data_IF_883296035596
#
_entry.id   IF_883296035596
#
_cell.length_a   1.000
_cell.length_b   1.000
_cell.length_c   1.000
_cell.angle_alpha   90.00
_cell.angle_beta   90.00
_cell.angle_gamma   90.00
#
_symmetry.space_group_name_H-M   'P 1'
#
loop_
_entity.id
_entity.type
_entity.pdbx_description
1 polymer ?
#
# COMPACT_ATOMS: atom_id res chain seq x y z
N UNK A 1 14.82 15.74 -29.17
CA UNK A 1 15.26 14.84 -28.71
C UNK A 1 14.17 13.80 -27.69
N UNK A 2 14.12 12.69 -27.29
CA UNK A 2 13.66 11.66 -27.16
C UNK A 2 13.70 12.26 -25.22
N UNK A 3 14.88 12.98 -24.61
CA UNK A 3 15.22 13.53 -23.57
C UNK A 3 15.06 14.73 -23.19
N UNK A 4 14.05 15.21 -22.49
CA UNK A 4 13.94 16.75 -22.47
C UNK A 4 14.83 17.08 -21.64
N UNK A 5 15.07 18.38 -21.07
CA UNK A 5 15.69 19.12 -20.49
C UNK A 5 15.92 18.73 -18.91
N UNK A 6 14.48 18.70 -18.29
CA UNK A 6 14.35 17.90 -17.01
C UNK A 6 14.52 16.55 -16.69
N UNK A 7 15.10 15.71 -17.58
CA UNK A 7 15.55 14.47 -17.90
C UNK A 7 14.47 13.44 -18.01
N UNK A 8 13.34 14.02 -18.31
CA UNK A 8 12.08 13.45 -18.60
C UNK A 8 12.68 12.50 -19.91
N UNK A 9 11.68 11.19 -20.16
CA UNK A 9 12.16 10.76 -21.51
C UNK A 9 10.55 10.41 -22.16
N UNK A 10 10.68 10.55 -23.56
CA UNK A 10 9.21 10.77 -24.31
C UNK A 10 9.84 9.80 -25.90
N UNK A 11 8.92 9.34 -26.01
CA UNK A 11 9.16 8.03 -27.42
C UNK A 11 9.19 8.85 -28.64
N UNK A 12 9.18 8.48 -29.82
CA UNK A 12 9.60 9.07 -30.76
C UNK A 12 8.08 9.91 -31.01
N UNK A 13 6.36 9.51 -30.78
CA UNK A 13 5.39 9.72 -30.91
C UNK A 13 4.99 11.02 -29.97
N UNK A 14 6.22 11.49 -29.59
CA UNK A 14 5.99 12.45 -27.83
C UNK A 14 5.26 11.91 -26.87
N UNK A 15 5.04 10.62 -26.88
CA UNK A 15 4.69 9.82 -25.55
C UNK A 15 5.68 9.92 -23.90
N UNK A 16 5.12 10.82 -23.08
CA UNK A 16 5.72 10.47 -21.81
C UNK A 16 6.22 9.03 -21.25
N UNK A 17 7.52 8.37 -21.42
CA UNK A 17 7.80 7.37 -21.07
C UNK A 17 8.33 7.02 -19.31
N UNK A 18 9.84 7.72 -19.03
CA UNK A 18 10.09 8.38 -17.85
C UNK A 18 9.84 9.73 -17.29
N UNK A 19 9.12 10.22 -16.58
CA UNK A 19 9.21 11.15 -15.52
C UNK A 19 9.69 11.45 -14.26
N UNK A 20 10.79 12.69 -15.12
CA UNK A 20 11.66 13.28 -13.81
C UNK A 20 10.56 13.08 -12.48
N UNK A 21 11.85 13.03 -11.61
CA UNK A 21 11.07 13.54 -10.21
C UNK A 21 10.78 14.45 -9.76
N UNK A 22 11.48 15.69 -10.72
CA UNK A 22 11.11 17.28 -10.55
C UNK A 22 9.73 17.49 -11.28
N UNK A 23 9.71 16.77 -12.51
CA UNK A 23 8.64 17.17 -13.19
C UNK A 23 7.33 16.41 -12.42
N UNK A 24 7.71 14.82 -11.60
CA UNK A 24 6.22 14.28 -10.88
C UNK A 24 5.92 15.48 -9.79
N UNK A 25 6.87 16.09 -9.25
CA UNK A 25 6.84 17.03 -7.98
C UNK A 25 5.61 17.83 -8.51
N UNK A 26 6.47 18.70 -9.60
CA UNK A 26 5.99 20.48 -10.08
C UNK A 26 4.64 19.74 -10.70
N UNK A 27 3.96 18.80 -11.78
CA UNK A 27 3.42 18.63 -12.42
C UNK A 27 2.10 17.94 -11.63
N UNK A 28 2.22 16.37 -11.00
CA UNK A 28 1.35 15.55 -10.23
C UNK A 28 1.15 15.95 -9.16
N UNK A 29 2.32 15.82 -8.11
CA UNK A 29 2.03 16.18 -6.48
C UNK A 29 1.81 17.60 -6.46
N UNK A 30 2.30 18.64 -6.89
CA UNK A 30 1.85 20.00 -6.71
C UNK A 30 0.28 20.36 -7.87
N UNK A 31 0.52 20.18 -9.20
CA UNK A 31 0.29 20.43 -9.96
C UNK A 31 -1.08 19.65 -10.19
N UNK A 32 -1.91 20.12 -11.72
CA UNK A 32 -3.15 19.51 -11.69
C UNK A 32 -3.34 18.22 -13.33
N UNK A 33 -1.48 17.91 -13.32
CA UNK A 33 -1.69 17.15 -14.52
C UNK A 33 -2.04 15.77 -14.13
N UNK A 34 -2.84 14.98 -14.86
CA UNK A 34 -3.19 13.20 -15.23
C UNK A 34 -1.60 12.68 -14.56
N UNK A 35 -1.79 12.02 -13.30
CA UNK A 35 -0.53 11.29 -12.88
C UNK A 35 -0.29 9.94 -13.20
N UNK A 36 -0.85 9.99 -14.38
CA UNK A 36 0.09 8.68 -15.19
C UNK A 36 0.63 9.34 -16.55
N UNK A 37 -0.16 10.43 -17.47
CA UNK A 37 0.49 10.59 -18.94
C UNK A 37 1.30 12.29 -18.39
N UNK A 38 0.71 13.14 -17.35
CA UNK A 38 1.23 14.26 -17.52
C UNK A 38 0.51 15.43 -17.90
N UNK A 39 -0.33 14.89 -18.97
CA UNK A 39 -1.46 15.63 -19.63
C UNK A 39 -2.54 16.32 -18.58
N UNK A 40 -2.57 17.87 -19.03
CA UNK A 40 -3.42 18.73 -18.51
C UNK A 40 -5.27 19.12 -19.21
N UNK A 41 -5.69 19.43 -18.24
CA UNK A 41 -7.20 19.50 -19.16
C UNK A 41 -7.15 20.39 -20.26
N UNK A 42 -6.42 21.14 -20.64
CA UNK A 42 -6.52 22.03 -21.54
C UNK A 42 -5.94 21.29 -22.64
N UNK A 43 -5.46 19.86 -22.55
CA UNK A 43 -4.82 18.96 -23.46
C UNK A 43 -5.83 17.64 -24.01
N UNK A 44 -6.79 17.24 -23.09
CA UNK A 44 -6.99 16.22 -23.33
C UNK A 44 -8.52 16.19 -22.15
N UNK A 45 -9.51 14.94 -22.51
CA UNK A 45 -10.40 15.13 -21.81
C UNK A 45 -10.43 14.45 -19.79
N UNK A 46 -10.56 15.36 -19.17
CA UNK A 46 -10.28 14.64 -17.89
C UNK A 46 -11.76 13.88 -17.24
N UNK A 47 -11.44 13.30 -16.18
CA UNK A 47 -12.51 12.37 -15.18
C UNK A 47 -11.82 12.51 -13.49
N UNK A 48 -12.91 12.54 -12.93
CA UNK A 48 -12.34 12.21 -11.31
C UNK A 48 -12.26 10.71 -11.30
N UNK A 49 -11.31 10.10 -10.46
CA UNK A 49 -10.63 8.98 -10.70
C UNK A 49 -10.80 8.61 -8.73
N UNK A 50 -11.45 7.83 -8.59
CA UNK A 50 -11.50 7.22 -7.15
C UNK A 50 -10.58 6.93 -6.59
N UNK A 51 -10.51 7.21 -6.04
CA UNK A 51 -9.26 6.55 -4.49
C UNK A 51 -9.26 5.28 -4.40
N UNK A 52 -10.05 4.47 -3.97
CA UNK A 52 -10.45 3.62 -3.89
C UNK A 52 -11.23 3.03 -5.13
N UNK A 53 -11.19 1.78 -5.60
CA UNK A 53 -12.05 1.66 -7.23
C UNK A 53 -13.87 1.40 -6.70
N UNK A 54 -14.29 1.97 -8.01
CA UNK A 54 -15.84 2.33 -8.09
C UNK A 54 -16.32 0.98 -7.48
N UNK A 55 -15.16 -0.03 -8.18
CA UNK A 55 -16.29 -1.78 -7.47
C UNK A 55 -15.74 -2.15 -6.28
N UNK A 56 -14.89 -1.57 -5.38
CA UNK A 56 -15.13 -1.83 -4.11
C UNK A 56 -16.18 -0.69 -3.54
N UNK A 57 -16.24 0.43 -3.74
CA UNK A 57 -17.06 1.28 -3.32
C UNK A 57 -18.62 0.70 -3.54
N UNK A 58 -19.02 -0.05 -4.73
CA UNK A 58 -20.27 -0.57 -4.45
C UNK A 58 -20.16 -2.14 -3.77
N UNK A 59 -19.19 -2.99 -3.95
CA UNK A 59 -19.30 -4.41 -3.48
C UNK A 59 -19.57 -3.87 -1.74
N UNK A 60 -19.04 -2.70 -1.12
CA UNK A 60 -19.03 -2.83 0.45
C UNK A 60 -19.95 -2.05 0.71
N UNK A 61 -21.04 -0.93 -0.55
CA UNK A 61 -21.67 -0.05 0.06
C UNK A 61 -20.52 1.25 0.83
N UNK A 62 -19.82 1.50 0.22
CA UNK A 62 -18.60 2.48 1.09
C UNK A 62 -18.90 3.93 0.29
N UNK A 63 -19.81 4.20 -1.31
CA UNK A 63 -20.28 5.23 -1.10
C UNK A 63 -20.84 6.16 -0.29
N UNK A 64 -21.38 5.64 0.61
CA UNK A 64 -21.96 6.39 1.71
C UNK A 64 -21.26 6.41 2.75
N UNK A 65 -20.13 5.52 3.19
CA UNK A 65 -19.20 5.49 3.95
C UNK A 65 -18.28 7.14 4.21
N UNK A 66 -17.31 6.49 5.39
CA UNK A 66 -16.32 7.44 5.46
C UNK A 66 -14.70 7.15 5.68
N UNK A 67 -13.95 7.93 5.16
CA UNK A 67 -12.49 7.30 5.54
C UNK A 67 -11.97 8.58 6.90
N UNK A 68 -11.17 8.14 7.50
CA UNK A 68 -10.84 8.95 8.82
C UNK A 68 -9.80 9.17 8.01
N UNK A 69 -8.85 10.52 7.98
CA UNK A 69 -7.82 11.00 7.01
C UNK A 69 -6.86 11.22 8.38
N UNK A 70 -5.57 11.51 8.00
CA UNK A 70 -4.03 11.67 8.97
C UNK A 70 -4.84 12.46 9.58
N UNK A 71 -5.19 14.17 9.46
CA UNK A 71 -5.56 15.08 10.20
C UNK A 71 -6.78 14.90 11.26
N UNK A 72 -7.76 13.56 11.14
CA UNK A 72 -8.15 13.03 12.21
C UNK A 72 -10.02 12.85 11.15
N UNK A 73 -10.04 13.98 10.10
CA UNK A 73 -11.71 14.81 9.73
C UNK A 73 -11.61 13.32 8.84
N UNK A 74 -13.30 13.01 8.96
CA UNK A 74 -14.17 12.46 8.50
C UNK A 74 -14.16 12.82 6.85
N UNK A 75 -13.81 11.93 5.64
CA UNK A 75 -13.54 12.35 4.46
C UNK A 75 -14.83 11.05 3.51
N UNK A 76 -15.87 11.21 2.70
CA UNK A 76 -16.68 10.65 2.07
C UNK A 76 -15.79 9.44 1.13
N UNK A 77 -16.09 8.44 1.18
CA UNK A 77 -15.33 7.67 -0.09
C UNK A 77 -15.98 7.75 -1.76
N UNK A 78 -17.41 8.15 -1.59
CA UNK A 78 -18.11 8.92 -2.80
C UNK A 78 -17.10 9.97 -3.39
N UNK A 79 -16.56 11.08 -2.69
CA UNK A 79 -16.28 12.34 -3.19
C UNK A 79 -14.55 12.13 -3.17
N UNK A 80 -14.21 10.96 -2.60
CA UNK A 80 -12.85 10.61 -2.44
C UNK A 80 -11.63 10.55 -3.76
N UNK A 81 -11.68 11.55 -4.51
CA UNK A 81 -11.35 11.43 -6.05
C UNK A 81 -9.99 12.43 -6.37
N UNK A 82 -9.27 12.06 -7.07
CA UNK A 82 -7.83 12.89 -7.80
C UNK A 82 -8.05 13.35 -9.25
N UNK A 83 -7.74 14.33 -10.26
CA UNK A 83 -7.43 14.52 -11.59
C UNK A 83 -7.40 13.13 -12.54
N UNK A 84 -7.66 12.58 -13.17
CA UNK A 84 -6.94 11.67 -14.12
C UNK A 84 -7.87 11.60 -15.72
N UNK A 85 -7.11 11.85 -16.87
CA UNK A 85 -7.48 12.05 -17.73
C UNK A 85 -8.49 10.67 -18.32
N UNK A 86 -9.34 10.96 -19.11
CA UNK A 86 -10.47 9.64 -19.22
C UNK A 86 -9.69 8.31 -20.21
N UNK A 87 -8.52 8.63 -20.86
CA UNK A 87 -7.71 7.91 -21.46
C UNK A 87 -7.00 6.58 -20.43
N UNK A 88 -6.07 7.42 -19.58
CA UNK A 88 -5.40 6.57 -18.71
C UNK A 88 -5.94 5.99 -17.77
N UNK A 89 -7.69 6.69 -17.06
CA UNK A 89 -8.54 6.16 -16.38
C UNK A 89 -8.89 4.74 -16.85
N UNK A 90 -9.27 4.86 -18.26
CA UNK A 90 -10.23 3.90 -18.78
C UNK A 90 -9.02 2.58 -18.87
N UNK A 91 -7.45 2.82 -19.12
CA UNK A 91 -6.41 1.81 -19.47
C UNK A 91 -6.14 1.30 -18.05
N UNK A 92 -6.34 2.56 -16.72
CA UNK A 92 -6.22 1.63 -14.97
C UNK A 92 -7.02 0.21 -14.96
N UNK A 93 -8.43 0.89 -15.41
CA UNK A 93 -9.93 -0.27 -15.21
C UNK A 93 -9.12 -1.23 -15.86
N UNK A 94 -8.83 -1.14 -16.94
CA UNK A 94 -8.75 -2.79 -18.30
C UNK A 94 -7.28 -3.39 -17.34
N UNK A 95 -6.40 -2.32 -17.35
CA UNK A 95 -5.20 -3.34 -16.59
C UNK A 95 -5.41 -4.06 -15.18
N UNK A 96 -5.77 -3.21 -14.45
CA UNK A 96 -6.07 -3.39 -12.37
C UNK A 96 -7.29 -3.70 -12.36
N UNK A 97 -8.50 -3.06 -12.27
CA UNK A 97 -9.38 -3.16 -11.69
C UNK A 97 -10.45 -4.47 -12.63
N UNK A 98 -10.42 -4.62 -13.49
CA UNK A 98 -11.54 -5.30 -14.23
C UNK A 98 -10.83 -6.92 -13.50
N UNK A 99 -9.36 -7.27 -14.00
CA UNK A 99 -9.12 -8.78 -13.26
C UNK A 99 -9.31 -9.01 -12.07
N UNK A 100 -8.67 -7.77 -11.36
CA UNK A 100 -8.29 -7.65 -9.68
C UNK A 100 -10.23 -8.00 -9.12
N UNK A 101 -11.26 -7.24 -9.59
CA UNK A 101 -12.23 -7.25 -9.19
C UNK A 101 -13.02 -8.53 -8.92
N UNK A 102 -12.84 -9.63 -10.42
CA UNK A 102 -13.04 -10.61 -10.73
C UNK A 102 -12.13 -11.65 -10.01
N UNK A 103 -10.96 -11.42 -9.66
CA UNK A 103 -10.38 -12.81 -8.43
C UNK A 103 -11.00 -12.42 -7.48
N UNK A 104 -11.63 -11.23 -7.07
CA UNK A 104 -12.15 -10.82 -5.76
C UNK A 104 -13.67 -11.47 -5.69
N UNK A 105 -14.40 -11.91 -6.81
CA UNK A 105 -15.42 -12.52 -6.43
C UNK A 105 -15.24 -14.03 -6.09
N UNK A 106 -14.33 -14.74 -6.35
CA UNK A 106 -13.94 -16.34 -5.70
C UNK A 106 -12.98 -15.55 -4.23
N UNK A 107 -13.11 -14.69 -3.78
CA UNK A 107 -12.44 -14.11 -1.91
C UNK A 107 -11.07 -14.68 -2.18
N UNK A 108 -10.57 -15.36 -1.08
CA UNK A 108 -9.08 -15.94 -0.82
C UNK A 108 -8.57 -16.38 -1.87
N UNK A 109 -9.24 -17.57 -2.18
CA UNK A 109 -9.00 -18.90 -3.50
C UNK A 109 -9.11 -18.29 -4.54
N UNK A 110 -9.60 -17.25 -5.30
CA UNK A 110 -9.69 -16.00 -6.42
C UNK A 110 -8.39 -15.71 -6.30
N UNK A 111 -8.32 -14.50 -5.78
CA UNK A 111 -7.12 -13.84 -5.31
C UNK A 111 -5.85 -14.72 -5.40
N UNK A 112 -5.47 -16.25 -4.95
CA UNK A 112 -4.92 -16.84 -4.66
C UNK A 112 -4.24 -17.35 -6.26
N UNK A 113 -5.36 -17.67 -6.80
CA UNK A 113 -5.33 -18.85 -7.99
C UNK A 113 -4.88 -17.19 -9.35
N UNK A 114 -5.32 -15.60 -9.15
CA UNK A 114 -4.47 -14.37 -9.70
C UNK A 114 -3.19 -14.71 -9.27
N UNK A 115 -3.01 -14.70 -8.60
CA UNK A 115 -1.25 -14.78 -8.04
C UNK A 115 -0.18 -15.95 -8.52
N UNK A 116 -0.69 -16.99 -8.13
CA UNK A 116 -0.15 -17.62 -8.76
C UNK A 116 -0.21 -18.16 -10.42
N UNK A 117 -1.18 -18.01 -11.05
CA UNK A 117 -1.25 -17.71 -12.53
C UNK A 117 -0.19 -16.55 -13.00
N UNK A 118 -0.18 -15.18 -12.18
CA UNK A 118 0.42 -14.32 -13.08
C UNK A 118 1.61 -13.46 -12.31
N UNK A 119 1.45 -13.93 -11.10
CA UNK A 119 2.79 -13.21 -9.98
C UNK A 119 1.66 -12.21 -9.64
N UNK A 120 2.55 -11.63 -8.20
CA UNK A 120 1.80 -11.00 -7.68
C UNK A 120 2.10 -9.73 -8.14
N UNK A 121 2.72 -9.09 -8.57
CA UNK A 121 2.95 -7.52 -9.50
C UNK A 121 1.99 -7.09 -9.86
N UNK A 122 0.81 -7.65 -10.28
CA UNK A 122 -0.64 -6.92 -10.71
C UNK A 122 -1.14 -6.51 -9.37
N UNK A 123 -1.16 -7.22 -8.41
CA UNK A 123 -1.88 -6.89 -6.92
C UNK A 123 -1.03 -5.64 -6.12
N UNK A 124 0.10 -5.96 -6.33
CA UNK A 124 1.32 -5.16 -5.84
C UNK A 124 1.07 -3.74 -6.36
N UNK A 125 1.27 -4.02 -7.46
CA UNK A 125 0.84 -2.01 -8.10
C UNK A 125 -0.17 -1.99 -8.20
N UNK A 126 -1.31 -2.62 -8.19
CA UNK A 126 -2.84 -2.05 -7.68
C UNK A 126 -2.42 -1.49 -6.39
N UNK A 127 -1.84 -2.07 -5.58
CA UNK A 127 -2.23 -1.50 -3.84
C UNK A 127 -0.93 -0.58 -3.74
N UNK A 128 -0.04 -0.54 -4.17
CA UNK A 128 0.42 1.16 -4.66
C UNK A 128 0.04 1.85 -5.57
N UNK A 129 -0.92 1.66 -6.06
CA UNK A 129 -1.43 3.09 -6.97
C UNK A 129 -2.71 3.41 -5.89
N UNK A 130 -3.47 2.74 -5.16
CA UNK A 130 -4.22 3.17 -4.46
C UNK A 130 -3.90 3.65 -3.36
N UNK A 131 -2.08 3.62 -2.72
CA UNK A 131 -1.54 4.34 -1.67
C UNK A 131 -0.84 5.51 -2.39
N UNK A 132 -0.22 5.78 -3.52
CA UNK A 132 -0.18 6.81 -4.21
C UNK A 132 -1.17 8.04 -4.56
N UNK A 133 -2.57 7.47 -4.89
CA UNK A 133 -3.72 7.77 -4.82
C UNK A 133 -3.74 8.91 -3.96
N UNK A 134 -3.69 7.95 -2.54
CA UNK A 134 -4.27 9.08 -1.42
C UNK A 134 -3.43 9.78 -1.21
N UNK A 135 -2.20 9.47 -1.07
CA UNK A 135 -1.35 11.03 -1.12
C UNK A 135 -1.19 11.88 -2.02
N UNK A 136 -1.29 11.43 -3.15
CA UNK A 136 -1.45 12.60 -3.73
C UNK A 136 -3.21 13.46 -3.48
N UNK A 137 -4.06 12.81 -3.22
CA UNK A 137 -5.13 13.39 -2.67
C UNK A 137 -5.01 14.35 -1.12
N UNK A 138 -4.19 13.95 -0.29
CA UNK A 138 -3.55 14.42 1.06
C UNK A 138 -3.22 16.01 0.77
N UNK A 139 -2.66 16.17 -0.44
CA UNK A 139 -2.07 17.80 -1.35
C UNK A 139 -2.91 18.89 -0.81
N UNK A 140 -4.59 17.95 -1.48
CA UNK A 140 -5.55 19.36 -0.99
C UNK A 140 -6.42 18.99 -0.21
N UNK A 141 -5.83 18.53 1.05
CA UNK A 141 -6.42 18.20 2.11
C UNK A 141 -5.14 19.06 3.31
N UNK A 142 -6.37 19.76 4.20
CA UNK A 142 -5.62 20.79 5.12
C UNK A 142 -4.72 19.96 6.11
N UNK A 143 -3.46 20.07 6.66
CA UNK A 143 -2.99 19.35 7.64
C UNK A 143 -3.97 19.94 9.16
N UNK A 144 -3.64 21.45 9.28
CA UNK A 144 -4.79 21.44 10.36
C UNK A 144 -6.25 22.20 10.00
N UNK A 145 -7.26 21.88 10.94
CA UNK A 145 -8.42 21.89 10.84
C UNK A 145 -8.97 23.41 11.63
N UNK A 146 -7.63 23.91 12.47
CA UNK A 146 -7.96 25.35 12.53
C UNK A 146 -6.93 26.09 11.78
N UNK A 147 -7.23 26.94 11.15
CA UNK A 147 -7.13 27.76 10.10
C UNK A 147 -5.61 29.00 10.77
N UNK A 148 -6.14 28.95 12.15
CA UNK A 148 -4.97 29.95 12.72
C UNK A 148 -3.20 29.45 13.10
N UNK A 149 -3.70 28.21 12.82
CA UNK A 149 -2.64 27.14 13.03
C UNK A 149 -2.07 26.96 11.68
N UNK A 150 -2.08 27.65 10.75
CA UNK A 150 -1.72 27.67 9.05
C UNK A 150 -2.27 26.69 8.31
N UNK A 151 -2.09 26.83 7.26
CA UNK A 151 -2.93 26.62 5.49
C UNK A 151 -1.95 25.49 5.20
N UNK A 152 -1.23 24.57 6.16
CA UNK A 152 -0.30 23.75 5.06
C UNK A 152 -1.18 22.32 4.92
N UNK A 153 -0.71 21.64 3.82
CA UNK A 153 -1.15 20.30 3.38
C UNK A 153 -1.41 19.39 4.00
N UNK A 154 -2.14 18.39 4.45
CA UNK A 154 -1.45 16.90 4.75
C UNK A 154 0.14 16.22 4.30
N UNK A 155 0.14 16.83 3.07
CA UNK A 155 1.53 16.22 2.10
C UNK A 155 2.47 16.75 2.52
N UNK A 156 2.84 17.89 3.17
CA UNK A 156 3.39 18.67 3.28
C UNK A 156 5.43 18.47 4.00
N UNK A 157 5.01 17.22 4.34
CA UNK A 157 6.33 16.14 4.96
C UNK A 157 6.32 15.36 4.85
N UNK A 158 5.82 14.88 2.95
CA UNK A 158 6.06 13.67 2.69
C UNK A 158 7.18 13.55 1.28
N UNK A 159 8.50 12.42 1.65
CA UNK A 159 9.40 12.55 0.76
C UNK A 159 8.78 11.95 -0.58
N UNK A 160 8.83 13.09 -1.35
CA UNK A 160 7.97 12.82 -2.98
C UNK A 160 9.18 11.57 -3.84
N UNK A 161 10.19 12.04 -3.59
CA UNK A 161 11.34 11.27 -4.08
C UNK A 161 10.98 9.93 -4.02
N UNK A 162 10.76 9.15 -2.63
CA UNK A 162 10.48 7.55 -2.54
C UNK A 162 8.65 7.42 -3.59
N UNK A 163 8.08 8.29 -3.29
CA UNK A 163 6.96 8.10 -4.27
C UNK A 163 6.92 8.11 -5.50
N UNK A 164 7.54 8.57 -5.82
CA UNK A 164 8.45 8.89 -7.78
C UNK A 164 8.98 7.45 -7.90
N UNK A 165 9.57 6.23 -6.96
CA UNK A 165 9.25 4.91 -7.46
C UNK A 165 7.96 4.32 -7.50
N UNK A 166 7.20 4.72 -6.32
CA UNK A 166 6.06 4.46 -7.03
C UNK A 166 5.17 4.49 -7.84
N UNK A 167 4.83 5.80 -8.26
CA UNK A 167 4.56 6.21 -9.62
C UNK A 167 5.11 6.23 -10.96
N UNK A 168 6.65 5.73 -10.77
CA UNK A 168 7.36 4.56 -12.13
C UNK A 168 6.80 3.47 -12.40
N UNK A 169 6.60 2.59 -10.99
CA UNK A 169 6.04 1.06 -11.18
C UNK A 169 4.68 1.24 -11.23
N UNK A 170 3.73 2.02 -10.70
CA UNK A 170 2.30 2.21 -11.28
C UNK A 170 2.20 2.25 -12.83
N UNK A 171 3.15 3.42 -13.64
CA UNK A 171 3.09 3.87 -14.69
C UNK A 171 3.65 2.33 -15.97
N UNK A 172 4.46 1.38 -15.16
CA UNK A 172 4.90 0.52 -15.90
C UNK A 172 4.46 -0.19 -17.11
N UNK A 173 2.74 -0.24 -16.88
CA UNK A 173 1.46 -0.75 -17.69
C UNK A 173 1.45 0.09 -18.52
N UNK A 174 1.91 1.59 -18.25
CA UNK A 174 1.63 2.47 -19.21
C UNK A 174 2.97 2.75 -20.30
N UNK A 175 3.63 2.58 -19.33
CA UNK A 175 5.29 3.01 -20.49
C UNK A 175 6.27 1.23 -21.20
N UNK A 176 5.71 0.57 -20.40
CA UNK A 176 6.08 -0.98 -20.75
C UNK A 176 7.53 -1.24 -20.58
N UNK A 177 7.73 -0.32 -19.17
CA UNK A 177 8.88 -0.80 -18.42
C UNK A 177 9.05 -1.96 -17.76
N UNK A 178 10.16 -2.73 -17.88
CA UNK A 178 10.43 -3.80 -17.64
C UNK A 178 10.37 -3.61 -15.73
N UNK A 179 9.79 -4.57 -15.00
CA UNK A 179 10.31 -4.81 -13.64
C UNK A 179 11.86 -5.66 -13.68
N UNK A 180 12.40 -4.78 -12.90
CA UNK A 180 13.97 -5.77 -12.38
C UNK A 180 12.94 -6.60 -10.95
N UNK A 181 14.43 -7.96 -10.78
CA UNK A 181 14.20 -8.80 -9.45
C UNK A 181 14.17 -7.04 -8.05
N UNK A 182 13.70 -7.66 -6.55
CA UNK A 182 13.49 -6.97 -6.18
C UNK A 182 13.30 -5.63 -6.03
N UNK A 183 12.42 -4.99 -7.38
CA UNK A 183 11.47 -3.98 -7.39
C UNK A 183 10.30 -4.05 -6.48
N UNK A 184 9.80 -4.90 -6.73
CA UNK A 184 8.46 -5.64 -5.50
C UNK A 184 9.02 -5.56 -3.97
N UNK A 185 8.31 -4.97 -3.26
CA UNK A 185 8.39 -4.80 -1.95
C UNK A 185 8.19 -6.07 -1.14
N UNK A 186 7.61 -5.97 -0.02
CA UNK A 186 7.26 -7.17 0.67
C UNK A 186 5.51 -7.28 0.30
N UNK A 187 4.93 -8.10 -0.01
CA UNK A 187 3.57 -8.37 -0.08
C UNK A 187 3.04 -9.41 1.00
N UNK A 188 1.43 -9.24 1.61
CA UNK A 188 1.25 -10.71 2.02
C UNK A 188 -0.50 -10.72 1.57
N UNK A 189 -1.07 -12.11 1.65
CA UNK A 189 -2.09 -12.46 1.19
C UNK A 189 -2.61 -13.21 2.53
N UNK A 190 -3.56 -12.54 3.00
CA UNK A 190 -3.77 -13.68 4.37
C UNK A 190 -5.65 -13.58 4.23
N UNK A 191 -5.77 -14.53 5.26
CA UNK A 191 -7.55 -15.03 5.06
C UNK A 191 -8.32 -14.53 6.51
N UNK A 192 -9.16 -13.42 6.04
CA UNK A 192 -9.66 -13.05 7.48
C UNK A 192 -11.45 -13.34 7.40
N UNK A 193 -11.41 -13.93 9.14
CA UNK A 193 -12.96 -14.23 9.56
C UNK A 193 -13.87 -13.01 8.78
N UNK A 194 -14.42 -13.51 8.07
CA UNK A 194 -15.65 -12.80 7.37
C UNK A 194 -16.94 -12.29 8.30
N UNK A 195 -16.94 -13.31 9.47
CA UNK A 195 -18.34 -13.17 10.22
C UNK A 195 -18.16 -12.94 11.74
N UNK A 196 -17.37 -11.93 11.73
CA UNK A 196 -16.74 -11.56 12.53
C UNK A 196 -18.19 -10.36 13.37
N UNK A 197 -18.96 -9.73 12.53
CA UNK A 197 -20.16 -9.08 13.00
C UNK A 197 -19.31 -7.93 12.84
N UNK A 198 -18.55 -7.70 12.46
CA UNK A 198 -17.88 -6.14 11.80
C UNK A 198 -17.98 -6.04 10.75
N UNK A 199 -17.55 -4.69 10.01
CA UNK A 199 -17.71 -4.37 9.07
C UNK A 199 -16.78 -4.75 8.19
N UNK A 200 -17.28 -5.32 6.82
CA UNK A 200 -16.18 -6.50 5.93
C UNK A 200 -15.22 -5.67 5.14
N UNK A 201 -14.92 -4.70 5.33
CA UNK A 201 -14.37 -3.46 4.60
C UNK A 201 -13.17 -2.89 5.41
N UNK A 202 -12.21 -2.73 5.33
CA UNK A 202 -11.36 -1.88 6.24
C UNK A 202 -9.53 -1.55 5.66
N UNK A 203 -9.35 -0.57 5.87
CA UNK A 203 -8.15 0.28 5.05
C UNK A 203 -7.43 1.07 5.83
N UNK A 204 -6.26 0.67 5.97
CA UNK A 204 -4.91 1.23 6.99
C UNK A 204 -3.43 1.74 5.96
N UNK A 205 -2.60 3.16 6.37
CA UNK A 205 -1.52 2.97 5.82
C UNK A 205 -0.82 3.57 7.42
N UNK A 206 0.31 3.42 7.15
CA UNK A 206 1.43 3.58 7.75
C UNK A 206 2.29 4.72 7.36
N UNK A 207 2.29 5.67 6.44
CA UNK A 207 2.81 6.47 5.11
C UNK A 207 4.82 6.49 5.78
N UNK A 208 4.98 7.27 6.82
CA UNK A 208 6.12 6.83 7.06
C UNK A 208 7.13 5.34 6.93
N UNK A 209 5.84 4.33 7.25
CA UNK A 209 6.96 3.39 6.85
C UNK A 209 6.74 2.81 5.30
N UNK A 210 5.76 3.22 4.70
CA UNK A 210 5.83 2.76 3.43
C UNK A 210 4.83 1.59 3.65
N UNK A 211 3.56 1.36 4.07
CA UNK A 211 2.89 0.08 4.79
C UNK A 211 1.66 0.57 4.24
N UNK A 212 1.05 -0.57 3.86
CA UNK A 212 -0.55 -0.23 3.10
C UNK A 212 -1.16 -1.75 3.56
N UNK A 213 -2.27 -1.62 4.31
CA UNK A 213 -3.27 -2.82 4.49
C UNK A 213 -4.47 -2.49 3.95
N UNK A 214 -5.26 -3.52 3.56
CA UNK A 214 -6.94 -3.59 3.02
C UNK A 214 -7.13 -4.41 3.49
N UNK A 215 -8.60 -4.84 3.80
CA UNK A 215 -9.42 -5.98 3.83
C UNK A 215 -10.22 -5.74 3.07
N UNK A 216 -11.05 -6.43 1.90
CA UNK A 216 -11.96 -6.57 1.56
C UNK A 216 -13.12 -8.50 1.25
N UNK A 217 -13.50 -8.24 2.43
CA UNK A 217 -14.18 -9.71 2.68
C UNK A 217 -13.65 -10.28 3.24
N UNK A 218 -13.19 -11.43 2.92
CA UNK A 218 -12.26 -12.87 3.63
C UNK A 218 -10.82 -12.19 3.66
N UNK A 219 -10.67 -11.65 2.32
CA UNK A 219 -9.12 -11.03 1.82
C UNK A 219 -8.69 -9.99 3.03
N UNK A 220 -7.54 -10.08 3.50
CA UNK A 220 -6.61 -9.07 3.70
C UNK A 220 -5.19 -9.06 2.95
N UNK A 221 -4.63 -7.87 2.62
CA UNK A 221 -3.37 -7.69 1.69
C UNK A 221 -2.94 -6.51 2.38
N UNK A 222 -1.74 -6.77 2.23
CA UNK A 222 -0.68 -6.45 3.20
C UNK A 222 0.58 -5.70 1.72
N UNK A 223 0.84 -4.46 1.63
CA UNK A 223 2.31 -4.02 0.82
C UNK A 223 2.84 -3.21 1.81
N UNK A 224 4.63 -3.27 1.44
CA UNK A 224 5.39 -2.40 2.17
C UNK A 224 6.29 -2.25 0.54
N UNK A 225 6.22 -0.68 0.48
CA UNK A 225 6.57 -0.25 -1.02
C UNK A 225 7.94 -0.01 -1.37
N UNK A 226 9.13 0.06 -0.07
CA UNK A 226 10.19 0.46 -0.31
C UNK A 226 11.49 -0.14 0.55
N UNK A 227 11.03 -2.16 0.32
CA UNK A 227 11.97 -2.56 1.14
C UNK A 227 12.55 -4.20 0.53
N UNK A 228 12.06 -3.91 -1.18
CA UNK A 228 12.66 -5.18 -1.82
C UNK A 228 12.48 -6.40 -1.14
N UNK A 229 11.29 -6.89 -0.33
CA UNK A 229 10.43 -7.77 0.14
C UNK A 229 11.45 -8.19 1.74
N UNK A 230 12.07 -7.15 2.09
CA UNK A 230 12.76 -7.34 3.19
C UNK A 230 11.73 -7.95 4.65
N UNK A 231 10.82 -6.94 5.03
CA UNK A 231 9.77 -6.96 5.64
C UNK A 231 8.73 -8.06 6.11
N UNK A 232 8.55 -8.91 4.88
CA UNK A 232 8.20 -9.92 4.95
C UNK A 232 8.72 -11.45 5.67
N UNK A 233 10.58 -11.46 5.96
CA UNK A 233 11.31 -12.11 6.15
C UNK A 233 11.67 -11.43 7.77
N UNK A 234 11.63 -10.26 8.22
CA UNK A 234 11.55 -10.20 9.01
C UNK A 234 10.46 -9.97 10.54
N UNK A 235 9.20 -10.30 9.80
CA UNK A 235 8.34 -10.60 10.39
C UNK A 235 7.70 -12.44 10.25
N UNK A 236 9.08 -13.12 9.83
CA UNK A 236 8.19 -14.35 9.17
C UNK A 236 8.02 -15.41 10.88
N UNK A 237 8.52 -14.98 12.05
CA UNK A 237 8.37 -15.74 13.18
C UNK A 237 7.11 -15.03 13.84
N UNK A 238 6.59 -14.13 13.60
CA UNK A 238 5.03 -13.77 13.69
C UNK A 238 3.89 -14.42 12.98
N UNK A 239 4.38 -14.38 11.75
CA UNK A 239 3.75 -15.34 10.45
C UNK A 239 3.62 -16.61 11.13
N UNK A 240 5.02 -17.51 11.31
CA UNK A 240 5.09 -19.11 11.75
C UNK A 240 3.96 -19.15 13.07
N UNK A 241 3.94 -18.23 13.69
CA UNK A 241 3.22 -18.29 15.09
C UNK A 241 1.00 -18.12 14.50
N UNK A 242 1.15 -17.85 13.54
CA UNK A 242 -0.32 -17.96 13.19
C UNK A 242 -0.86 -18.63 12.60
N UNK A 243 -1.48 -19.48 13.40
CA UNK A 243 -2.22 -20.80 13.33
C UNK A 243 -3.79 -21.30 12.64
N UNK A 244 -4.34 -19.81 12.65
CA UNK A 244 -5.77 -19.88 12.04
C UNK A 244 -6.39 -18.49 11.52
N UNK A 245 -7.20 -18.57 11.10
CA UNK A 245 -7.99 -17.05 10.13
C UNK A 245 -8.01 -16.18 11.38
N UNK A 246 -7.35 -14.71 10.61
CA UNK A 246 -7.37 -13.34 11.84
C UNK A 246 -8.76 -12.98 11.57
N UNK A 247 -8.84 -12.65 12.40
CA UNK A 247 -10.04 -11.89 13.12
C UNK A 247 -9.84 -10.34 12.59
N UNK A 248 -10.37 -9.20 12.54
CA UNK A 248 -9.97 -7.85 12.42
C UNK A 248 -8.88 -7.16 12.59
N UNK A 249 -9.18 -7.43 14.37
CA UNK A 249 -8.05 -6.97 15.35
C UNK A 249 -6.45 -7.35 14.76
N UNK A 250 -6.54 -8.62 14.78
CA UNK A 250 -5.39 -9.19 14.06
C UNK A 250 -5.04 -8.84 13.15
N UNK A 251 -5.78 -8.76 11.94
CA UNK A 251 -5.16 -8.17 10.81
C UNK A 251 -4.86 -6.43 10.85
N UNK A 252 -5.13 -6.07 12.23
CA UNK A 252 -4.79 -4.71 11.99
C UNK A 252 -3.75 -4.76 12.91
N UNK A 253 -3.05 -5.65 13.78
CA UNK A 253 -1.75 -5.54 14.68
C UNK A 253 -0.63 -6.48 13.30
N UNK A 254 -1.70 -7.28 12.37
CA UNK A 254 0.12 -8.30 11.75
C UNK A 254 0.72 -6.79 10.49
N UNK A 255 -0.57 -5.98 10.31
CA UNK A 255 -0.64 -4.38 9.52
C UNK A 255 1.14 -3.69 10.49
N UNK A 256 0.34 -3.59 11.47
CA UNK A 256 1.61 -2.82 12.50
C UNK A 256 2.67 -3.34 12.49
N UNK A 257 2.73 -4.58 12.89
CA UNK A 257 4.31 -5.40 13.02
C UNK A 257 5.30 -5.49 11.36
N UNK A 258 3.97 -5.43 10.63
CA UNK A 258 5.02 -4.96 8.71
C UNK A 258 5.47 -3.99 8.98
N UNK A 259 4.70 -3.03 9.39
CA UNK A 259 4.89 -1.03 9.57
C UNK A 259 6.32 -1.00 10.61
N UNK A 260 6.20 -1.75 11.19
CA UNK A 260 7.18 -1.32 12.49
C UNK A 260 8.23 -2.53 12.22
N UNK A 261 8.84 -3.34 11.23
CA UNK A 261 9.65 -3.48 10.99
C UNK A 261 10.30 -3.50 9.57
N UNK A 262 9.47 -2.49 9.25
CA UNK A 262 10.00 -1.24 7.62
C UNK A 262 10.89 -0.34 8.64
N UNK A 263 10.21 0.70 9.96
CA UNK A 263 10.63 1.61 10.46
C UNK A 263 12.15 0.80 11.14
N UNK A 264 12.16 -0.07 11.28
CA UNK A 264 13.76 -0.61 11.50
C UNK A 264 14.53 -0.85 10.93
N UNK A 265 14.08 -0.91 9.69
CA UNK A 265 14.89 -1.03 8.18
C UNK A 265 16.05 -0.16 8.10
N UNK A 266 17.39 -0.18 8.46
CA UNK A 266 18.89 0.28 8.42
C UNK A 266 19.07 0.82 7.41
N UNK A 267 19.39 -0.10 6.35
CA UNK A 267 19.56 -0.07 4.79
C UNK A 267 18.85 -0.54 3.85
N UNK A 268 17.45 0.64 3.88
CA UNK A 268 17.01 0.58 2.75
C UNK A 268 17.47 0.23 1.08
N UNK A 269 16.80 -0.21 0.21
CA UNK A 269 16.99 -0.75 -1.08
C UNK A 269 16.85 1.04 -1.48
N UNK A 270 18.15 0.89 -3.06
CA UNK A 270 17.72 2.14 -3.87
C UNK A 270 17.14 1.75 -5.34
N UNK A 271 15.96 2.70 -5.66
CA UNK A 271 15.46 1.95 -7.33
C UNK A 271 16.00 2.84 -8.28
N UNK A 272 15.98 2.49 -9.36
CA UNK A 272 16.34 3.52 -10.16
C UNK A 272 15.79 2.84 -11.94
N UNK A 273 15.59 3.76 -12.89
CA UNK A 273 14.79 3.82 -14.09
C UNK A 273 16.17 3.41 -15.09
N UNK A 274 16.21 2.77 -15.52
CA UNK A 274 17.35 2.46 -16.53
C UNK A 274 17.40 2.18 -18.20
N UNK A 275 17.77 2.92 -18.90
CA UNK A 275 17.94 2.70 -20.34
C UNK A 275 19.10 2.64 -20.54
N UNK A 276 19.61 2.47 -22.41
CA UNK A 276 20.48 1.82 -22.72
C UNK A 276 19.96 2.76 -24.48
N UNK A 277 18.66 2.46 -24.54
CA UNK A 277 18.09 3.07 -26.14
C UNK A 277 17.94 4.59 -25.70
N UNK A 278 18.01 5.55 -26.48
CA UNK A 278 17.90 7.31 -26.46
C UNK A 278 15.98 7.28 -26.36
N UNK A 279 15.63 6.11 -27.28
CA UNK A 279 14.06 6.30 -27.60
C UNK A 279 13.51 5.34 -26.58
N UNK A 280 13.74 5.15 -25.45
CA UNK A 280 13.08 4.63 -24.20
C UNK A 280 12.54 3.04 -24.28
N UNK A 281 13.27 2.24 -25.62
CA UNK A 281 12.31 1.54 -26.03
C UNK A 281 12.46 -0.09 -25.07
N UNK A 282 13.73 0.28 -24.33
CA UNK A 282 14.22 -0.65 -23.63
C UNK A 282 13.88 -0.35 -21.58
N UNK A 283 13.30 0.81 -21.04
CA UNK A 283 13.45 0.99 -20.05
C UNK A 283 12.81 0.25 -18.94
N UNK A 284 13.68 -0.06 -18.12
CA UNK A 284 13.68 -1.26 -16.86
C UNK A 284 13.96 -0.41 -15.42
N UNK A 285 12.48 -0.83 -14.53
CA UNK A 285 13.03 -0.25 -13.33
C UNK A 285 14.26 -1.67 -12.33
N UNK A 286 14.68 -0.49 -11.79
CA UNK A 286 15.74 -1.96 -11.36
C UNK A 286 15.68 -1.90 -9.16
N UNK A 287 15.81 -2.32 -8.86
CA UNK A 287 16.01 -1.99 -7.40
C UNK A 287 17.62 -2.55 -6.79
N UNK A 288 18.72 -1.52 -6.53
CA UNK A 288 20.37 -1.93 -5.36
C UNK A 288 19.80 -2.39 -4.22
N UNK A 289 19.74 -3.37 -3.82
CA UNK A 289 20.06 -4.43 -2.82
C UNK A 289 21.22 -4.05 -1.99
N UNK A 290 21.58 -3.65 -0.92
CA UNK A 290 22.66 -4.00 -0.08
C UNK A 290 23.15 -5.32 0.32
N UNK A 291 24.24 -5.62 0.00
CA UNK A 291 25.16 -6.88 -0.57
C UNK A 291 25.28 -7.76 0.76
N UNK A 292 25.07 -7.15 2.02
CA UNK A 292 25.00 -7.45 2.76
C UNK A 292 23.39 -8.47 3.31
N UNK A 293 22.50 -8.10 2.68
CA UNK A 293 20.63 -8.42 3.17
C UNK A 293 20.81 -7.31 3.70
N UNK A 294 19.04 -7.17 4.13
CA UNK A 294 18.74 -6.32 5.05
C UNK A 294 18.58 -6.53 6.15
N UNK A 295 19.13 -5.13 7.25
CA UNK A 295 19.85 -5.43 8.26
C UNK A 295 18.35 -4.21 8.92
N UNK A 296 18.12 -4.85 10.16
CA UNK A 296 16.96 -4.14 11.08
C UNK A 296 18.00 -4.14 12.63
N UNK A 297 17.32 -2.32 12.71
CA UNK A 297 17.47 -2.31 14.19
C UNK A 297 17.24 -3.40 14.99
N UNK A 298 17.19 -3.23 16.29
CA UNK A 298 16.99 -3.72 17.33
C UNK A 298 15.63 -3.51 17.66
N UNK A 299 14.62 -4.60 17.74
CA UNK A 299 13.17 -4.31 18.08
C UNK A 299 13.28 -3.16 18.95
N UNK A 300 12.92 -1.89 19.10
CA UNK A 300 12.29 -0.81 19.76
C UNK A 300 10.96 -0.99 20.09
N UNK A 301 10.19 -1.67 21.11
CA UNK A 301 9.19 -1.56 21.89
C UNK A 301 8.07 -0.13 21.72
N UNK A 302 8.77 0.58 21.71
CA UNK A 302 8.40 2.38 21.97
C UNK A 302 7.46 2.59 20.26
N UNK A 303 8.40 1.84 18.99
CA UNK A 303 7.90 2.19 17.79
C UNK A 303 7.05 1.27 18.04
N UNK A 304 7.06 0.13 18.14
CA UNK A 304 5.95 -0.95 17.87
C UNK A 304 4.76 -0.45 18.26
N UNK A 305 4.87 -0.35 19.75
CA UNK A 305 3.59 0.44 20.55
C UNK A 305 2.57 1.78 20.16
N UNK A 306 3.73 2.48 19.24
CA UNK A 306 3.20 3.68 18.72
C UNK A 306 2.34 3.56 17.18
N UNK A 307 3.22 2.16 16.38
CA UNK A 307 2.19 1.87 15.05
C UNK A 307 1.40 1.25 15.76
N UNK A 308 1.05 0.27 16.64
CA UNK A 308 0.46 -0.36 17.21
C UNK A 308 -1.03 0.43 17.49
N UNK A 309 -0.84 1.26 18.39
CA UNK A 309 -1.77 2.49 19.07
C UNK A 309 -2.32 3.07 17.80
N UNK A 310 -1.43 3.60 16.95
CA UNK A 310 -2.15 4.28 15.70
C UNK A 310 -2.96 3.83 14.84
N UNK A 311 -2.77 2.18 14.82
CA UNK A 311 -3.99 1.13 13.44
C UNK A 311 -4.79 0.40 14.44
N UNK A 312 -4.55 0.84 15.51
CA UNK A 312 -6.03 -0.28 16.41
C UNK A 312 -6.61 0.69 17.38
N UNK A 313 -6.20 2.09 17.36
CA UNK A 313 -6.85 3.12 18.38
C UNK A 313 -8.50 2.72 18.13
N UNK A 314 -9.17 2.85 16.83
CA UNK A 314 -10.38 2.70 16.75
C UNK A 314 -11.35 1.32 17.83
N UNK A 315 -10.49 0.44 17.47
CA UNK A 315 -11.25 -0.83 19.08
C UNK A 315 -10.52 -0.88 20.12
N UNK A 316 -10.10 0.41 20.67
CA UNK A 316 -9.73 0.51 22.53
C UNK A 316 -11.13 0.55 23.11
N UNK A 317 -12.09 0.96 22.45
CA UNK A 317 -13.28 0.60 23.32
C UNK A 317 -13.76 -0.45 23.20
N UNK A 318 -13.44 -1.55 22.74
CA UNK A 318 -14.30 -2.96 22.34
C UNK A 318 -13.30 -4.38 23.32
N UNK A 319 -12.47 -4.04 24.03
CA UNK A 319 -11.49 -4.56 25.03
C UNK A 319 -12.22 -4.76 26.34
N UNK A 320 -12.69 -6.16 26.10
CA UNK A 320 -13.73 -6.32 27.96
C UNK A 320 -12.72 -6.24 28.63
N UNK A 321 -13.37 -5.75 29.88
CA UNK A 321 -12.67 -5.03 30.68
C UNK A 321 -11.53 -4.44 31.22
N UNK A 322 -11.26 -3.68 30.28
CA UNK A 322 -10.48 -2.55 30.56
C UNK A 322 -11.12 -1.20 29.52
N UNK A 323 -11.16 0.26 30.21
CA UNK A 323 -11.17 1.67 29.62
C UNK A 323 -10.93 1.62 28.35
N UNK A 324 -11.01 2.29 27.28
CA UNK A 324 -10.26 2.77 26.23
C UNK A 324 -9.35 3.49 26.47
N UNK A 325 -8.68 3.95 27.62
CA UNK A 325 -7.53 5.19 27.93
C UNK A 325 -6.73 3.97 27.99
N UNK A 326 -6.81 3.04 29.19
CA UNK A 326 -6.14 1.91 29.36
C UNK A 326 -5.72 1.18 28.43
N UNK A 327 -6.30 0.55 27.47
CA UNK A 327 -6.33 -0.62 26.44
C UNK A 327 -4.98 0.59 25.28
N UNK A 328 -5.36 1.85 24.98
CA UNK A 328 -4.74 2.81 24.67
C UNK A 328 -3.25 2.91 24.96
N UNK A 329 -2.98 3.23 26.16
CA UNK A 329 -1.91 3.09 26.85
C UNK A 329 -0.90 1.85 26.96
N UNK A 330 -1.74 0.53 27.12
CA UNK A 330 -1.19 -0.70 26.99
C UNK A 330 -0.92 -0.90 25.37
N UNK A 331 -1.22 -0.45 24.77
CA UNK A 331 -1.12 -0.48 22.75
C UNK A 331 0.11 0.65 22.93
N UNK A 332 0.46 1.46 23.52
CA UNK A 332 1.54 2.34 23.18
C UNK A 332 2.63 2.15 23.86
N UNK A 333 2.56 1.30 24.75
CA UNK A 333 3.76 0.23 25.67
C UNK A 333 3.51 -0.88 25.13
N UNK A 334 3.46 -1.15 24.03
CA UNK A 334 3.74 -2.35 23.52
C UNK A 334 3.21 -3.67 24.52
N UNK A 335 2.01 -3.50 25.10
CA UNK A 335 1.92 -5.01 26.50
C UNK A 335 0.65 -5.49 26.09
N UNK A 336 0.25 -4.97 25.31
CA UNK A 336 -1.25 -5.76 24.36
C UNK A 336 -0.68 -6.75 23.01
N UNK A 337 -1.63 -7.55 23.13
CA UNK A 337 -1.44 -8.36 21.39
C UNK A 337 -2.81 -8.88 21.47
N UNK A 338 -3.46 -8.99 20.06
CA UNK A 338 -4.84 -9.11 19.56
C UNK A 338 -4.36 -10.97 18.70
N UNK A 339 -3.15 -10.82 18.43
CA UNK A 339 -2.09 -11.62 17.60
C UNK A 339 -2.59 -13.30 18.73
N UNK A 340 -1.44 -12.88 20.00
CA UNK A 340 -0.67 -13.43 20.58
C UNK A 340 -1.34 -13.38 21.94
N UNK A 341 -1.45 -14.34 22.89
CA UNK A 341 -1.43 -14.20 24.18
C UNK A 341 -0.29 -14.50 25.13
N UNK A 342 -0.59 -14.03 26.49
CA UNK A 342 0.98 -13.80 27.08
C UNK A 342 1.46 -15.43 27.36
N UNK A 343 1.49 -16.11 26.67
CA UNK A 343 2.12 -17.61 26.99
C UNK A 343 2.78 -17.61 25.56
N UNK A 344 2.16 -16.72 24.18
CA UNK A 344 2.76 -16.09 22.81
C UNK A 344 2.39 -17.70 22.15
N UNK A 345 0.93 -18.10 22.29
CA UNK A 345 0.34 -19.25 21.20
C UNK A 345 -0.85 -17.93 20.49
N UNK A 346 -1.24 -18.08 19.75
CA UNK A 346 -2.04 -17.51 18.24
C UNK A 346 -3.30 -17.30 19.13
N UNK A 347 -3.93 -16.35 19.18
CA UNK A 347 -5.52 -16.49 20.11
C UNK A 347 -6.58 -16.60 19.18
N UNK A 348 -7.53 -17.94 18.94
CA UNK A 348 -8.30 -18.24 18.14
C UNK A 348 -9.62 -17.56 18.24
N UNK A 349 -9.36 -17.08 17.37
CA UNK A 349 -11.56 -16.46 17.73
C UNK A 349 -12.25 -17.48 17.50
N UNK A 350 -13.36 -17.72 18.61
CA UNK A 350 -13.60 -18.22 19.20
C UNK A 350 -15.02 -19.21 17.58
N UNK A 351 -14.30 -20.42 17.35
CA UNK A 351 -15.05 -20.91 15.91
C UNK A 351 -14.18 -21.66 15.37
N UNK A 352 -13.79 -23.58 15.88
CA UNK A 352 -13.19 -24.35 15.21
C UNK A 352 -14.23 -24.02 13.24
N UNK A 353 -12.66 -23.91 12.66
CA UNK A 353 -13.05 -24.36 11.26
C UNK A 353 -11.75 -25.23 11.26
N UNK A 354 -11.58 -26.39 10.78
CA UNK A 354 -10.39 -26.98 10.28
C UNK A 354 -9.93 -26.40 8.83
N UNK A 355 -9.11 -25.03 9.26
CA UNK A 355 -8.50 -24.57 8.07
C UNK A 355 -7.31 -23.58 8.13
N UNK A 356 -6.43 -24.58 8.32
CA UNK A 356 -5.17 -23.83 8.61
C UNK A 356 -4.82 -22.78 7.34
N UNK A 357 -4.59 -21.61 7.72
CA UNK A 357 -4.52 -20.63 7.27
C UNK A 357 -3.14 -20.69 6.58
N UNK A 358 -3.33 -20.44 5.17
CA UNK A 358 -2.22 -20.75 3.79
C UNK A 358 -1.63 -19.43 4.22
N UNK A 359 -0.28 -19.11 4.91
CA UNK A 359 0.10 -17.76 5.02
C UNK A 359 1.31 -18.16 3.21
N UNK A 360 0.83 -17.37 2.30
CA UNK A 360 1.74 -17.76 1.32
C UNK A 360 2.90 -17.18 0.90
N UNK A 361 4.11 -16.68 1.86
CA UNK A 361 5.32 -16.69 0.42
C UNK A 361 5.65 -17.01 0.02
N UNK A 362 5.13 -16.16 -1.23
CA UNK A 362 5.21 -16.74 -2.39
C UNK A 362 6.85 -16.68 -3.20
N UNK A 363 8.12 -16.57 -2.27
CA UNK A 363 9.40 -16.32 -3.02
C UNK A 363 10.48 -16.95 -2.61
N UNK A 364 10.30 -18.16 -1.93
CA UNK A 364 11.80 -18.79 -1.19
C UNK A 364 12.20 -19.70 -2.25
N UNK A 365 12.08 -19.81 -4.07
CA UNK A 365 12.50 -20.24 -4.49
C UNK A 365 13.50 -20.17 -6.02
N UNK A 366 14.01 -18.79 -5.81
CA UNK A 366 14.39 -18.31 -6.81
C UNK A 366 16.15 -18.06 -6.37
N UNK A 367 16.62 -18.58 -5.33
CA UNK A 367 17.97 -18.48 -4.95
C UNK A 367 18.73 -19.32 -4.54
N UNK A 368 19.21 -20.10 -5.73
CA UNK A 368 20.21 -20.92 -5.61
C UNK A 368 21.34 -19.74 -6.14
N UNK A 369 22.35 -19.90 -6.07
CA UNK A 369 23.75 -19.07 -6.64
C UNK A 369 24.48 -19.88 -7.04
N UNK A 370 24.20 -19.27 -8.38
CA UNK A 370 24.78 -19.56 -10.16
C UNK A 370 25.95 -18.74 -10.22
#
# INVERSE_FOLDING_TARGET
>A
MPIATDSSVHDRVGRLLYCSADRFVANVCEGEHCFICDRTEREVDFNREHILPNWLLRRFGLHRGSVTLPNRKLHGYGTYTIPCCVECNNRLSKHFETPISEAFVGGLAGVKAMVEREGPERIFQWMALIFLKMHLKDRLLRKHLDRRLGDTAISETYDWATFHHLHCLIRAHHTGAAIGDYVLGSVLLVEVDPNTGDEVFDLASVTDAFTFYMRAGDVALYATFNDAQACVGAIDHVLQGITGMLNPAQARELAAELAAANLHLTNRPTFQTLMSNPDGADLRIVAHVPACGPVFADKDHDIVGFVKHFLLNHITGTVEGRSPEETAELLRQNKISFLFNNEGNFIESGRQSDKRASIGTWWQKSVAPG
#
